data_IF_960921342667
#
_entry.id   IF_960921342667
#
_cell.length_a   1.000
_cell.length_b   1.000
_cell.length_c   1.000
_cell.angle_alpha   90.00
_cell.angle_beta   90.00
_cell.angle_gamma   90.00
#
_symmetry.space_group_name_H-M   'P 1'
#
loop_
_entity.id
_entity.type
_entity.pdbx_description
1 polymer ?
#
# COMPACT_ATOMS: atom_id res chain seq x y z
N UNK A 1 -1.80 33.42 0.31
CA UNK A 1 -0.80 33.19 0.09
C UNK A 1 -0.50 32.09 0.71
N UNK A 2 -0.49 32.64 2.25
CA UNK A 2 0.40 31.49 3.21
C UNK A 2 -0.62 30.50 3.63
N UNK A 3 -2.02 30.81 3.88
CA UNK A 3 -3.08 29.58 4.17
C UNK A 3 -3.00 28.54 3.19
N UNK A 4 -2.77 28.94 1.48
CA UNK A 4 -3.02 27.52 0.82
C UNK A 4 -1.77 26.79 1.08
N UNK A 5 -0.30 27.14 1.08
CA UNK A 5 0.81 26.64 1.35
C UNK A 5 0.79 25.87 3.31
N UNK A 6 0.15 26.31 3.72
CA UNK A 6 -0.64 25.13 4.90
C UNK A 6 -1.21 24.39 4.71
N UNK A 7 -2.04 24.16 3.81
CA UNK A 7 -3.09 23.07 3.12
C UNK A 7 -2.39 22.11 3.00
N UNK A 8 -1.72 22.47 1.73
CA UNK A 8 -0.97 21.73 1.11
C UNK A 8 -0.04 20.54 2.21
N UNK A 9 0.76 21.45 3.05
CA UNK A 9 1.75 21.33 4.11
C UNK A 9 1.04 19.56 4.48
N UNK A 10 -0.16 19.67 5.17
CA UNK A 10 -1.47 19.26 5.71
C UNK A 10 -1.96 17.44 5.07
N UNK A 11 -2.13 17.82 3.45
CA UNK A 11 -2.64 16.89 3.33
C UNK A 11 -1.53 15.53 2.37
N UNK A 12 -0.25 16.28 3.03
CA UNK A 12 0.92 14.69 2.88
C UNK A 12 0.66 14.02 3.35
N UNK A 13 -0.02 13.70 4.46
CA UNK A 13 0.08 12.76 5.70
C UNK A 13 -1.19 11.65 5.59
N UNK A 14 -0.72 10.43 5.56
CA UNK A 14 -1.65 9.19 5.55
C UNK A 14 -1.84 8.84 3.72
N UNK A 15 -1.06 8.19 3.08
CA UNK A 15 -0.94 6.95 2.35
C UNK A 15 0.01 6.47 2.97
N UNK A 16 -0.67 4.91 2.65
CA UNK A 16 0.15 3.79 3.23
C UNK A 16 0.73 3.21 1.69
N UNK A 17 2.23 2.99 2.05
CA UNK A 17 2.62 2.79 1.01
C UNK A 17 2.26 1.73 0.65
N UNK A 18 2.05 0.58 -0.68
CA UNK A 18 1.95 -0.47 -0.49
C UNK A 18 3.27 -1.53 -0.45
N UNK A 19 2.95 -2.20 0.82
CA UNK A 19 4.37 -3.12 1.49
C UNK A 19 5.27 -3.11 1.23
N UNK A 20 6.25 -2.45 1.72
CA UNK A 20 7.72 -2.62 1.58
C UNK A 20 7.94 -3.63 3.07
N UNK A 21 8.18 -4.74 2.41
CA UNK A 21 8.82 -6.37 2.75
C UNK A 21 9.55 -5.83 3.62
N UNK A 22 10.56 -4.57 3.87
CA UNK A 22 11.53 -4.75 4.86
C UNK A 22 10.88 -4.09 6.10
N UNK A 23 9.99 -3.46 6.38
CA UNK A 23 9.40 -3.54 8.10
C UNK A 23 9.00 -4.66 8.70
N UNK A 24 8.01 -5.62 7.32
CA UNK A 24 7.73 -6.86 7.75
C UNK A 24 8.71 -8.04 7.88
N UNK A 25 9.85 -7.88 7.15
CA UNK A 25 10.81 -8.67 7.47
C UNK A 25 11.76 -8.15 8.73
N UNK A 26 11.65 -7.24 9.48
CA UNK A 26 12.18 -6.70 10.39
C UNK A 26 10.81 -6.79 11.46
N UNK A 27 9.85 -7.26 11.80
CA UNK A 27 9.03 -7.83 12.39
C UNK A 27 7.89 -6.86 12.98
N UNK A 28 8.01 -6.03 12.14
CA UNK A 28 7.25 -4.59 11.95
C UNK A 28 7.91 -3.43 13.34
N UNK A 29 9.32 -3.81 13.60
CA UNK A 29 10.05 -2.92 14.55
C UNK A 29 10.31 -1.47 13.46
N UNK A 30 9.45 -0.54 14.18
CA UNK A 30 9.66 0.64 13.37
C UNK A 30 10.94 1.53 14.19
N UNK A 31 11.72 0.70 14.30
CA UNK A 31 13.12 1.24 14.77
C UNK A 31 14.10 1.74 13.48
N UNK A 32 14.39 2.69 13.42
CA UNK A 32 15.59 3.03 12.42
C UNK A 32 17.77 2.54 12.67
N UNK A 33 17.11 1.10 12.25
CA UNK A 33 18.78 0.48 12.29
C UNK A 33 19.82 1.12 11.16
N UNK A 34 20.88 1.54 11.29
CA UNK A 34 21.66 1.65 10.42
C UNK A 34 22.20 0.46 9.25
N UNK A 35 21.72 -0.02 8.76
CA UNK A 35 22.01 -1.00 7.24
C UNK A 35 22.24 -0.41 6.06
N UNK A 36 23.67 -0.57 5.47
CA UNK A 36 23.25 0.05 3.95
C UNK A 36 22.50 -0.74 2.98
N UNK A 37 21.78 -1.68 3.29
CA UNK A 37 20.79 -2.35 2.44
C UNK A 37 19.33 -1.91 3.01
N UNK A 38 19.37 -1.96 4.57
CA UNK A 38 17.87 -2.19 5.11
C UNK A 38 18.03 -0.61 6.01
N UNK A 39 18.76 0.64 5.78
CA UNK A 39 17.85 1.84 6.43
C UNK A 39 16.80 2.37 6.36
N UNK A 40 15.98 2.28 6.95
CA UNK A 40 14.92 3.06 6.66
C UNK A 40 15.12 4.48 6.47
N UNK A 41 14.85 4.82 5.12
CA UNK A 41 14.61 6.64 5.04
C UNK A 41 13.12 6.69 5.45
N UNK A 42 13.43 8.55 5.10
CA UNK A 42 12.21 9.18 5.23
C UNK A 42 11.05 8.72 4.29
N UNK A 43 11.64 8.72 3.53
CA UNK A 43 10.40 8.09 2.28
C UNK A 43 9.57 6.62 3.14
N UNK A 44 10.35 5.39 3.11
CA UNK A 44 10.20 4.69 3.71
C UNK A 44 8.90 4.89 5.17
N UNK A 45 9.13 5.39 6.05
CA UNK A 45 9.21 5.66 7.07
C UNK A 45 7.58 6.53 6.73
N UNK A 46 7.87 7.90 6.24
CA UNK A 46 6.55 8.67 6.01
C UNK A 46 5.73 8.71 5.00
N UNK A 47 6.18 7.65 4.13
CA UNK A 47 5.16 7.57 2.97
C UNK A 47 5.17 9.21 2.06
N UNK A 48 6.03 9.71 2.70
CA UNK A 48 6.36 11.11 1.79
C UNK A 48 7.33 11.17 0.32
N UNK A 49 6.71 10.99 -1.03
CA UNK A 49 7.23 11.14 -2.36
C UNK A 49 8.07 11.74 -2.50
N UNK A 50 8.08 13.34 -1.83
CA UNK A 50 8.87 14.03 -1.53
C UNK A 50 10.57 13.71 -1.44
N UNK A 51 10.37 12.35 -0.63
CA UNK A 51 11.97 11.57 -0.17
C UNK A 51 12.16 10.57 -0.54
N UNK A 52 11.57 10.43 -1.81
CA UNK A 52 12.05 9.26 -2.76
C UNK A 52 13.48 9.79 -3.12
N UNK A 53 13.70 10.63 -3.85
CA UNK A 53 15.03 10.58 -4.45
C UNK A 53 16.27 10.00 -3.07
N UNK A 54 16.12 10.26 -1.81
CA UNK A 54 16.74 9.95 -0.61
C UNK A 54 16.46 8.28 -0.36
N UNK A 55 15.66 8.32 -1.37
CA UNK A 55 15.26 6.29 -1.52
C UNK A 55 17.01 5.63 -1.70
N UNK A 56 16.62 4.34 -1.59
CA UNK A 56 18.18 3.86 -2.38
C UNK A 56 18.70 4.54 -3.54
N UNK A 57 20.16 4.66 -3.43
CA UNK A 57 20.70 5.65 -4.62
C UNK A 57 20.56 5.49 -6.25
N UNK A 58 20.76 3.53 -5.74
CA UNK A 58 20.65 2.71 -7.70
C UNK A 58 19.20 2.96 -7.89
N UNK A 59 19.49 2.55 -9.21
CA UNK A 59 18.15 1.99 -10.56
C UNK A 59 18.21 0.96 -9.69
N UNK A 60 16.77 0.16 -9.96
CA UNK A 60 16.54 -1.27 -9.48
C UNK A 60 15.36 -1.82 -9.98
N UNK A 61 15.08 -2.81 -10.60
CA UNK A 61 13.92 -3.27 -10.44
C UNK A 61 14.10 -4.59 -9.64
N UNK A 62 13.33 -5.11 -9.14
CA UNK A 62 12.33 -6.32 -8.26
C UNK A 62 11.27 -6.78 -9.07
N UNK A 63 11.06 -8.03 -8.83
CA UNK A 63 10.10 -9.01 -8.65
C UNK A 63 9.83 -9.79 -7.12
N UNK A 64 8.52 -9.65 -6.42
CA UNK A 64 8.51 -10.03 -5.28
C UNK A 64 7.38 -11.12 -5.81
N UNK A 65 7.37 -12.18 -4.35
CA UNK A 65 5.66 -12.47 -4.57
C UNK A 65 5.63 -12.77 -2.83
N UNK A 66 4.37 -12.57 -3.08
CA UNK A 66 3.61 -12.24 -1.16
C UNK A 66 2.14 -13.97 -1.30
N UNK A 67 2.34 -14.53 -0.50
CA UNK A 67 1.29 -15.00 0.11
C UNK A 67 1.02 -14.90 1.81
N UNK A 68 0.11 -14.72 1.83
CA UNK A 68 -0.41 -14.77 3.19
C UNK A 68 -1.57 -15.72 3.59
N UNK A 69 -1.75 -16.63 4.49
CA UNK A 69 -2.51 -17.08 5.12
C UNK A 69 -3.04 -16.91 6.21
N UNK A 70 -3.90 -16.67 6.63
CA UNK A 70 -4.98 -16.87 8.03
C UNK A 70 -6.35 -17.61 8.01
N UNK A 71 -6.24 -18.21 9.06
CA UNK A 71 -7.40 -18.71 9.61
C UNK A 71 -7.77 -19.36 11.05
N UNK A 72 -9.10 -18.86 11.21
CA UNK A 72 -9.32 -18.91 12.61
C UNK A 72 -10.51 -18.88 13.31
N UNK A 73 -11.05 -18.65 14.57
CA UNK A 73 -12.59 -18.54 14.72
C UNK A 73 -12.52 -17.14 15.63
N UNK A 74 -10.94 -16.88 16.31
CA UNK A 74 -11.12 -15.68 17.01
C UNK A 74 -11.29 -14.55 15.73
N UNK A 75 -12.43 -13.64 15.74
CA UNK A 75 -12.56 -12.94 14.49
C UNK A 75 -13.43 -12.01 15.16
N UNK A 76 -13.60 -10.91 14.42
CA UNK A 76 -14.67 -9.80 14.95
C UNK A 76 -15.72 -10.16 13.52
N UNK A 77 -17.41 -9.77 14.38
CA UNK A 77 -18.20 -10.24 13.59
C UNK A 77 -18.79 -10.18 12.12
N UNK A 78 -17.81 -9.41 11.47
CA UNK A 78 -17.60 -9.39 9.47
C UNK A 78 -16.79 -9.62 9.03
N UNK A 79 -15.22 -10.54 10.04
CA UNK A 79 -14.09 -10.40 9.34
C UNK A 79 -14.53 -11.80 9.18
N UNK A 80 -13.80 -12.68 8.09
CA UNK A 80 -13.85 -13.55 7.20
C UNK A 80 -13.24 -14.76 8.34
N UNK A 81 -13.47 -15.99 8.15
CA UNK A 81 -12.90 -17.41 8.86
C UNK A 81 -11.37 -17.40 8.07
N UNK A 82 -11.56 -17.32 6.93
CA UNK A 82 -10.30 -17.64 6.02
C UNK A 82 -10.07 -16.53 5.53
N UNK A 83 -8.92 -15.93 5.62
CA UNK A 83 -8.06 -14.98 4.37
C UNK A 83 -6.81 -15.59 4.01
N UNK A 84 -6.90 -15.31 2.01
CA UNK A 84 -5.99 -15.80 1.50
C UNK A 84 -5.27 -14.91 0.14
N UNK A 85 -4.25 -14.18 0.44
CA UNK A 85 -3.70 -13.37 0.14
C UNK A 85 -2.48 -13.54 -0.47
N UNK A 86 -2.58 -13.57 -2.03
CA UNK A 86 -1.46 -13.84 -3.04
C UNK A 86 -1.06 -12.42 -4.18
N UNK A 87 0.04 -12.57 -3.82
CA UNK A 87 0.04 -11.40 -5.23
C UNK A 87 1.70 -11.73 -5.68
N UNK A 88 1.79 -11.22 -6.56
CA UNK A 88 2.97 -10.69 -7.80
C UNK A 88 3.21 -9.77 -7.35
N UNK A 89 4.32 -9.01 -7.31
CA UNK A 89 4.25 -7.21 -7.78
C UNK A 89 5.84 -7.27 -8.29
N UNK A 90 6.08 -6.13 -9.50
CA UNK A 90 6.76 -5.93 -9.93
C UNK A 90 6.91 -4.29 -9.65
N UNK A 91 8.54 -3.74 -9.26
CA UNK A 91 8.77 -2.52 -8.86
C UNK A 91 9.89 -2.29 -9.33
N UNK A 92 10.22 -0.94 -9.39
CA UNK A 92 11.15 -0.79 -9.81
C UNK A 92 11.57 0.76 -9.24
N UNK A 93 13.08 1.57 -9.35
CA UNK A 93 13.07 2.81 -9.26
C UNK A 93 14.11 2.89 -10.29
N UNK A 94 14.11 4.66 -10.93
CA UNK A 94 15.13 5.45 -11.86
C UNK A 94 15.10 6.60 -11.56
N UNK A 95 16.69 6.66 -11.01
CA UNK A 95 17.15 8.30 -11.13
C UNK A 95 16.60 8.86 -12.45
N UNK A 96 16.30 9.80 -12.83
CA UNK A 96 15.92 10.48 -14.45
C UNK A 96 17.13 11.25 -14.43
N UNK A 97 17.42 12.19 -13.62
CA UNK A 97 18.86 13.08 -13.38
C UNK A 97 19.22 13.19 -11.86
N UNK A 98 20.26 13.73 -11.78
CA UNK A 98 20.73 13.97 -10.34
C UNK A 98 19.71 14.46 -9.41
N UNK A 99 18.61 14.94 -10.00
CA UNK A 99 17.45 15.68 -8.88
C UNK A 99 16.54 15.20 -9.26
N UNK A 100 16.17 14.22 -10.14
CA UNK A 100 14.51 13.40 -10.63
C UNK A 100 14.58 11.97 -10.04
N UNK A 101 13.70 11.60 -9.27
CA UNK A 101 13.77 10.00 -9.27
C UNK A 101 12.18 9.57 -9.51
N UNK A 102 12.04 8.62 -10.12
CA UNK A 102 10.90 7.53 -10.37
C UNK A 102 10.88 6.53 -9.99
N UNK A 103 9.85 5.99 -9.54
CA UNK A 103 9.07 4.84 -8.59
C UNK A 103 7.40 4.33 -9.35
N UNK A 104 7.92 2.75 -9.61
CA UNK A 104 6.52 2.17 -10.14
C UNK A 104 6.76 1.15 -9.28
N UNK A 105 5.48 0.79 -9.16
CA UNK A 105 4.77 -0.75 -9.06
C UNK A 105 3.64 -0.96 -9.23
N UNK A 106 3.83 -2.39 -10.00
CA UNK A 106 2.14 -3.28 -10.13
C UNK A 106 2.53 -4.48 -9.51
N UNK A 107 1.37 -4.44 -8.83
CA UNK A 107 1.11 -5.77 -7.99
C UNK A 107 -0.44 -6.34 -8.66
N UNK A 108 -0.22 -7.71 -8.73
CA UNK A 108 -1.04 -8.62 -9.06
C UNK A 108 -1.70 -9.17 -8.10
N UNK A 109 -3.32 -9.50 -7.33
CA UNK A 109 -3.46 -9.61 -6.11
C UNK A 109 -4.59 -10.64 -7.00
N UNK A 110 -4.89 -11.66 -5.98
CA UNK A 110 -5.54 -12.59 -5.80
C UNK A 110 -5.77 -12.95 -4.33
N UNK A 111 -6.90 -12.21 -3.78
CA UNK A 111 -7.29 -12.04 -2.46
C UNK A 111 -8.42 -12.89 -2.56
N UNK A 112 -8.59 -13.90 -1.29
CA UNK A 112 -9.50 -14.70 -1.36
C UNK A 112 -10.24 -14.72 0.44
N UNK A 113 -11.65 -14.34 0.51
CA UNK A 113 -11.70 -14.21 1.73
C UNK A 113 -13.06 -14.88 2.25
N UNK A 114 -12.88 -16.08 3.15
CA UNK A 114 -13.34 -17.19 2.93
C UNK A 114 -14.93 -16.87 4.16
N UNK A 115 -16.04 -17.65 4.17
CA UNK A 115 -16.76 -17.17 4.87
C UNK A 115 -17.36 -15.62 5.96
N UNK A 116 -17.04 -15.01 4.99
CA UNK A 116 -17.25 -13.39 5.63
C UNK A 116 -19.09 -13.23 5.17
N UNK A 117 -19.53 -12.73 7.02
CA UNK A 117 -20.79 -13.21 7.31
C UNK A 117 -21.20 -11.78 7.47
N UNK A 118 -22.47 -11.55 6.65
CA UNK A 118 -23.20 -10.22 6.87
C UNK A 118 -22.87 -9.11 6.32
N UNK A 119 -21.36 -8.85 5.82
CA UNK A 119 -20.92 -8.00 4.89
C UNK A 119 -21.70 -8.14 3.28
N UNK A 120 -22.05 -7.42 2.83
CA UNK A 120 -21.56 -6.85 1.62
C UNK A 120 -20.30 -6.60 0.40
N UNK A 121 -19.46 -5.36 1.64
CA UNK A 121 -18.22 -5.48 0.81
C UNK A 121 -17.25 -6.17 1.84
N UNK A 122 -16.08 -6.06 0.85
CA UNK A 122 -14.94 -6.99 1.52
C UNK A 122 -13.85 -6.72 2.57
N UNK A 123 -13.86 -5.03 2.91
CA UNK A 123 -13.61 -4.35 3.72
C UNK A 123 -14.39 -4.00 4.52
N UNK A 124 -15.52 -4.37 5.52
CA UNK A 124 -16.12 -4.02 6.00
C UNK A 124 -15.65 -3.18 7.37
N UNK A 125 -14.90 -2.83 7.50
CA UNK A 125 -14.39 -1.88 8.54
C UNK A 125 -13.18 -0.87 8.57
N UNK A 126 -12.96 -0.50 6.70
CA UNK A 126 -12.29 0.43 6.00
C UNK A 126 -12.70 2.15 6.95
N UNK A 127 -12.16 3.31 6.07
CA UNK A 127 -12.59 4.24 6.83
C UNK A 127 -14.26 4.81 6.49
N UNK A 128 -15.33 3.89 6.15
CA UNK A 128 -16.65 4.56 6.16
C UNK A 128 -17.41 3.76 7.15
N UNK A 129 -17.73 5.01 7.82
CA UNK A 129 -18.47 5.00 9.10
C UNK A 129 -19.52 3.93 8.98
N UNK A 130 -20.48 3.89 8.03
CA UNK A 130 -21.65 2.75 7.85
C UNK A 130 -20.97 1.44 7.51
N UNK A 131 -21.64 0.06 7.19
CA UNK A 131 -21.16 -1.55 7.00
C UNK A 131 -22.38 -1.34 6.46
N UNK A 132 -22.38 -1.55 5.35
CA UNK A 132 -23.31 -2.45 3.93
C UNK A 132 -23.05 -3.56 4.40
N UNK A 133 -25.03 -4.20 4.85
CA UNK A 133 -24.78 -5.47 5.48
C UNK A 133 -25.67 -6.24 4.62
N UNK A 134 -25.95 -7.68 4.87
CA UNK A 134 -26.94 -8.51 4.15
C UNK A 134 -27.28 -9.97 5.08
N UNK A 135 -28.29 -10.43 4.70
CA UNK A 135 -28.17 -11.59 5.35
C UNK A 135 -27.46 -12.52 5.45
N UNK A 136 -27.02 -12.75 4.61
CA UNK A 136 -26.02 -14.31 3.73
C UNK A 136 -24.68 -14.40 4.59
N UNK A 137 -24.32 -15.07 5.13
CA UNK A 137 -22.56 -15.62 4.71
C UNK A 137 -22.24 -16.11 2.91
N UNK A 138 -21.20 -15.51 2.77
CA UNK A 138 -20.06 -15.75 1.78
C UNK A 138 -19.04 -15.39 1.26
N UNK A 139 -18.24 -15.85 0.52
CA UNK A 139 -16.89 -15.79 -0.10
C UNK A 139 -16.97 -14.42 -0.83
N UNK A 140 -15.60 -13.96 -1.15
CA UNK A 140 -15.05 -13.09 -1.76
C UNK A 140 -14.07 -13.76 -2.50
N UNK A 141 -13.33 -13.12 -3.67
CA UNK A 141 -12.37 -13.46 -4.12
C UNK A 141 -12.52 -12.22 -5.08
N UNK A 142 -10.64 -11.47 -4.92
CA UNK A 142 -10.64 -10.48 -5.83
C UNK A 142 -9.69 -10.59 -6.75
N UNK A 143 -9.50 -10.40 -8.22
CA UNK A 143 -8.44 -10.92 -9.02
C UNK A 143 -8.12 -9.80 -9.66
N UNK A 144 -6.99 -8.73 -9.57
CA UNK A 144 -6.72 -7.98 -10.26
C UNK A 144 -5.75 -7.02 -9.62
N UNK A 145 -5.04 -5.95 -10.52
CA UNK A 145 -3.94 -5.17 -10.45
C UNK A 145 -3.92 -3.65 -9.85
N UNK A 146 -2.93 -3.72 -8.72
CA UNK A 146 -2.76 -2.15 -8.65
C UNK A 146 -1.93 -2.03 -9.26
N UNK A 147 -1.52 -0.54 -9.28
CA UNK A 147 -0.85 0.35 -9.94
C UNK A 147 -0.37 1.16 -8.55
N UNK A 148 0.99 1.53 -8.35
CA UNK A 148 1.54 2.97 -8.03
C UNK A 148 2.99 2.83 -8.12
N UNK A 149 2.54 4.47 -8.65
CA UNK A 149 3.85 5.07 -8.94
C UNK A 149 4.05 6.28 -8.02
N UNK A 150 5.28 6.92 -8.01
CA UNK A 150 5.80 7.96 -7.03
C UNK A 150 6.83 8.34 -8.13
N UNK A 151 6.91 10.02 -7.94
CA UNK A 151 7.83 10.59 -8.09
C UNK A 151 8.04 12.19 -7.17
N UNK A 152 9.68 12.35 -7.71
CA UNK A 152 10.12 13.08 -6.96
C UNK A 152 10.91 13.73 -7.49
N UNK A 153 11.23 15.46 -7.02
CA UNK A 153 12.16 16.14 -7.59
C UNK A 153 12.58 17.39 -6.43
N UNK A 154 13.86 17.27 -6.52
CA UNK A 154 15.11 18.50 -5.81
C UNK A 154 14.32 19.68 -6.58
N UNK A 155 13.96 20.86 -6.04
CA UNK A 155 14.07 21.82 -6.91
C UNK A 155 14.95 23.20 -6.72
N UNK A 156 15.24 22.73 -5.36
CA UNK A 156 16.38 23.51 -4.13
C UNK A 156 17.32 23.04 -3.30
N UNK A 157 18.45 23.27 -2.94
CA UNK A 157 19.33 22.56 -1.86
C UNK A 157 18.11 21.98 -0.50
N UNK A 158 17.27 22.76 0.19
CA UNK A 158 15.91 22.59 0.63
C UNK A 158 14.55 22.23 0.57
N UNK A 159 14.40 22.06 -0.58
CA UNK A 159 12.98 22.28 -1.08
C UNK A 159 12.78 21.05 -2.48
N UNK A 160 12.24 20.12 -1.74
CA UNK A 160 11.49 18.85 -2.72
C UNK A 160 10.56 18.81 -2.45
N UNK A 161 9.51 18.47 -3.45
CA UNK A 161 8.68 18.32 -3.60
C UNK A 161 8.38 17.01 -4.63
N UNK A 162 6.88 16.53 -4.55
CA UNK A 162 7.04 14.65 -4.80
C UNK A 162 5.28 14.65 -4.85
N UNK A 163 4.82 13.55 -5.71
CA UNK A 163 3.59 13.28 -6.13
C UNK A 163 3.71 11.54 -6.24
N UNK A 164 2.69 11.32 -5.83
CA UNK A 164 2.23 9.47 -5.74
C UNK A 164 0.95 9.48 -6.59
N UNK A 165 0.38 8.29 -7.01
CA UNK A 165 -0.73 8.06 -7.39
C UNK A 165 -0.95 6.12 -6.92
N UNK A 166 -2.08 5.88 -6.31
CA UNK A 166 -1.97 4.19 -5.88
C UNK A 166 -3.29 4.69 -6.75
N UNK A 167 -3.77 3.14 -7.53
CA UNK A 167 -4.48 3.13 -8.55
C UNK A 167 -5.23 1.25 -8.06
N UNK A 168 -6.25 1.09 -7.66
CA UNK A 168 -6.54 -0.11 -7.78
C UNK A 168 -8.21 -0.19 -8.25
N UNK A 169 -8.23 -1.03 -8.85
CA UNK A 169 -9.45 -1.68 -9.16
C UNK A 169 -9.98 -2.89 -8.26
N UNK A 170 -10.86 -2.13 -7.14
CA UNK A 170 -11.73 -3.00 -6.18
C UNK A 170 -12.83 -3.87 -7.28
N UNK A 171 -13.01 -4.73 -8.02
CA UNK A 171 -14.16 -5.86 -7.73
C UNK A 171 -14.14 -6.61 -7.84
N UNK A 172 -14.99 -6.62 -6.00
CA UNK A 172 -14.93 -7.96 -5.40
C UNK A 172 -16.63 -8.05 -4.74
N UNK A 173 -17.54 -8.47 -5.74
CA UNK A 173 -18.91 -8.93 -5.30
C UNK A 173 -18.83 -10.12 -4.76
N UNK A 174 -19.73 -10.18 -3.44
CA UNK A 174 -19.61 -11.68 -2.67
C UNK A 174 -20.79 -12.55 -3.73
N UNK A 175 -19.88 -13.44 -3.35
CA UNK A 175 -20.32 -14.84 -4.82
C UNK A 175 -21.51 -15.07 -4.91
N UNK A 176 -22.24 -14.97 -3.74
CA UNK A 176 -24.11 -14.70 -3.70
C UNK A 176 -24.70 -13.78 -4.81
N UNK A 177 -24.38 -13.07 -5.30
CA UNK A 177 -24.45 -11.79 -5.91
C UNK A 177 -23.90 -11.53 -7.02
N UNK A 178 -22.90 -12.74 -7.71
CA UNK A 178 -22.00 -12.43 -8.32
C UNK A 178 -22.47 -13.70 -10.02
#
# INVERSE_FOLDING_TARGET
>A
MAVILLILFLSGMIWAQPGDLRPRAAGEMRIALPDTNRQLNLYQFAGNSAWLQMNNRGNWLRIDFGNQTARGNLRRYWDAFGVFDNAVSFSGQKHVSPTQTFFGQIRYNLDYKERVNRAIEMEPYDLDPFVLSDSTEGDFLYAGPQVFVAYSHHIWPRLWWGVSLDYRIYRGLKKNYS
#
